data_IF_309679160891
#
_entry.id   IF_309679160891
#
_cell.length_a   1.000
_cell.length_b   1.000
_cell.length_c   1.000
_cell.angle_alpha   90.00
_cell.angle_beta   90.00
_cell.angle_gamma   90.00
#
_symmetry.space_group_name_H-M   'P 1'
#
loop_
_entity.id
_entity.type
_entity.pdbx_description
1 polymer ?
#
# COMPACT_ATOMS: atom_id res chain seq x y z
N UNK A 1 -25.67 20.65 -0.09
CA UNK A 1 -26.93 19.81 -0.50
C UNK A 1 -28.26 20.05 -0.23
N UNK A 2 -29.46 19.75 -0.60
CA UNK A 2 -30.77 19.37 -0.12
C UNK A 2 -30.86 18.36 -0.08
N UNK A 3 -31.59 17.94 0.89
CA UNK A 3 -32.08 16.05 1.36
C UNK A 3 -33.93 16.45 1.59
N UNK A 4 -34.68 15.87 0.98
CA UNK A 4 -36.15 15.81 1.28
C UNK A 4 -36.44 14.84 2.34
N UNK A 5 -36.89 15.36 3.33
CA UNK A 5 -37.95 13.92 4.11
C UNK A 5 -39.21 14.57 4.29
N UNK A 6 -39.94 13.48 3.77
CA UNK A 6 -41.43 13.73 3.77
C UNK A 6 -41.58 15.64 3.60
N UNK A 7 -42.28 16.42 4.19
CA UNK A 7 -42.66 17.81 4.43
C UNK A 7 -41.34 18.70 4.90
N UNK A 8 -40.33 18.21 5.37
CA UNK A 8 -39.19 19.10 5.54
C UNK A 8 -38.07 19.03 4.54
N UNK A 9 -37.73 20.12 4.77
CA UNK A 9 -36.17 20.15 4.08
C UNK A 9 -35.20 20.48 4.67
N UNK A 10 -34.20 19.52 4.76
CA UNK A 10 -32.86 20.04 5.30
C UNK A 10 -31.66 20.47 4.47
N UNK A 11 -31.18 21.11 4.75
CA UNK A 11 -29.81 21.87 4.25
C UNK A 11 -28.74 21.95 4.81
N UNK A 12 -27.52 21.14 3.97
CA UNK A 12 -26.56 21.20 4.17
C UNK A 12 -25.75 21.85 3.50
N UNK A 13 -24.78 22.91 4.80
CA UNK A 13 -23.87 24.26 4.14
C UNK A 13 -22.48 23.75 4.32
N UNK A 14 -21.51 22.35 4.00
CA UNK A 14 -20.60 22.32 3.76
C UNK A 14 -20.69 21.43 2.79
N UNK A 15 -20.07 21.29 1.94
CA UNK A 15 -19.36 20.64 0.76
C UNK A 15 -19.40 19.28 0.83
N UNK A 16 -19.22 18.15 -0.09
CA UNK A 16 -19.42 16.71 -0.03
C UNK A 16 -20.07 15.87 -0.50
N UNK A 17 -19.82 14.56 -0.29
CA UNK A 17 -21.02 13.43 -0.41
C UNK A 17 -21.74 13.20 0.23
N UNK A 18 -22.71 13.13 -0.09
CA UNK A 18 -24.24 12.79 0.87
C UNK A 18 -24.13 11.24 0.64
N UNK A 19 -23.54 10.80 2.15
CA UNK A 19 -24.11 8.82 2.18
C UNK A 19 -25.55 8.50 3.44
N UNK A 20 -26.01 7.93 3.00
CA UNK A 20 -26.96 6.77 3.59
C UNK A 20 -26.31 5.87 4.32
N UNK A 21 -25.37 5.59 4.39
CA UNK A 21 -24.61 4.30 4.71
C UNK A 21 -23.99 4.97 6.12
N UNK A 22 -24.79 4.81 7.21
CA UNK A 22 -23.73 5.45 8.77
C UNK A 22 -23.24 3.70 9.04
N UNK A 23 -22.67 3.92 10.14
CA UNK A 23 -21.74 2.86 10.80
C UNK A 23 -21.69 2.83 12.15
N UNK A 24 -21.36 4.17 12.81
CA UNK A 24 -21.48 4.85 13.93
C UNK A 24 -19.99 5.40 14.22
N UNK A 25 -19.06 5.09 13.26
CA UNK A 25 -17.78 5.73 13.39
C UNK A 25 -17.54 6.93 12.87
N UNK A 26 -18.64 7.69 12.97
CA UNK A 26 -18.71 9.03 12.25
C UNK A 26 -17.63 9.90 13.44
N UNK A 27 -18.44 9.60 14.46
CA UNK A 27 -17.83 10.82 15.38
C UNK A 27 -16.05 10.09 16.07
N UNK A 28 -15.99 9.02 15.46
CA UNK A 28 -14.47 8.48 15.87
C UNK A 28 -13.70 8.36 14.82
N UNK A 29 -13.98 8.58 13.49
CA UNK A 29 -13.16 8.74 12.07
C UNK A 29 -13.57 10.14 11.31
N UNK A 30 -12.86 10.79 11.37
CA UNK A 30 -13.07 11.88 10.69
C UNK A 30 -11.95 12.79 10.07
N UNK A 31 -11.36 13.31 9.15
CA UNK A 31 -10.07 13.59 8.95
C UNK A 31 -9.27 14.38 9.75
N UNK A 32 -9.67 15.68 11.12
CA UNK A 32 -9.78 15.66 12.39
C UNK A 32 -8.87 14.89 13.17
N UNK A 33 -9.64 13.73 13.61
CA UNK A 33 -9.20 12.60 14.32
C UNK A 33 -8.52 11.55 13.56
N UNK A 34 -7.70 11.82 12.63
CA UNK A 34 -6.80 10.81 11.62
C UNK A 34 -5.21 10.52 12.52
N UNK A 35 -5.06 11.60 13.24
CA UNK A 35 -3.72 11.56 14.53
C UNK A 35 -4.16 11.10 15.77
N UNK A 36 -5.65 10.57 15.68
CA UNK A 36 -6.35 9.67 17.43
C UNK A 36 -5.94 8.51 16.80
N UNK A 37 -5.75 7.34 15.55
CA UNK A 37 -5.64 6.04 14.95
C UNK A 37 -4.10 5.83 15.85
N UNK A 38 -3.71 5.04 16.54
CA UNK A 38 -2.63 4.47 16.93
C UNK A 38 -2.58 2.77 16.72
N UNK A 39 -1.62 2.21 17.05
CA UNK A 39 -1.50 1.17 16.92
C UNK A 39 -2.64 0.07 18.05
N UNK A 40 -2.82 0.57 18.96
CA UNK A 40 -3.25 -0.16 20.31
C UNK A 40 -4.89 -0.04 19.41
N UNK A 41 -5.48 0.96 19.42
CA UNK A 41 -6.93 1.48 19.05
C UNK A 41 -7.16 1.07 17.39
N UNK A 42 -6.45 0.20 16.56
CA UNK A 42 -6.47 0.32 15.35
C UNK A 42 -7.61 -0.62 15.11
N UNK A 43 -7.84 -2.03 15.77
CA UNK A 43 -8.54 -2.81 15.41
C UNK A 43 -10.17 -2.59 16.22
N UNK A 44 -10.25 -1.47 17.13
CA UNK A 44 -11.46 -1.25 17.95
C UNK A 44 -12.43 -0.71 16.70
N UNK A 45 -12.00 0.17 15.25
CA UNK A 45 -12.69 0.53 13.95
C UNK A 45 -13.42 -0.82 13.26
N UNK A 46 -13.59 -1.44 13.77
CA UNK A 46 -14.83 -2.29 13.21
C UNK A 46 -15.67 -1.71 13.10
N UNK A 47 -16.81 -2.26 12.23
CA UNK A 47 -18.20 -2.11 11.53
C UNK A 47 -18.88 -2.93 12.40
N UNK A 48 -19.70 -1.81 13.62
CA UNK A 48 -20.56 -2.67 14.05
C UNK A 48 -21.79 -2.41 13.53
N UNK A 49 -22.40 -3.49 12.70
CA UNK A 49 -23.55 -3.17 11.34
C UNK A 49 -24.86 -2.62 12.57
N UNK A 50 -25.61 -2.20 12.34
CA UNK A 50 -26.48 -1.36 13.03
C UNK A 50 -27.26 -0.90 11.80
N UNK A 51 -28.25 -1.66 10.91
CA UNK A 51 -29.14 -1.44 9.80
C UNK A 51 -30.30 -0.73 11.30
N UNK A 52 -30.21 0.57 11.08
CA UNK A 52 -30.90 1.39 11.98
C UNK A 52 -32.45 1.74 10.98
N UNK A 53 -32.28 1.54 9.72
CA UNK A 53 -33.71 1.95 8.68
C UNK A 53 -34.46 0.77 8.83
N UNK A 54 -35.46 1.17 9.70
CA UNK A 54 -37.10 1.10 9.66
C UNK A 54 -37.36 1.75 9.02
N UNK A 55 -38.19 1.94 7.66
CA UNK A 55 -38.50 2.88 6.79
C UNK A 55 -39.68 4.33 7.70
N UNK A 56 -40.08 3.56 8.73
CA UNK A 56 -41.00 4.25 9.42
C UNK A 56 -41.10 4.96 10.52
N UNK A 57 -39.78 5.01 11.18
CA UNK A 57 -39.81 5.86 12.24
C UNK A 57 -37.99 6.42 12.57
N UNK A 58 -37.94 7.51 12.61
CA UNK A 58 -36.43 8.15 13.23
C UNK A 58 -36.89 7.92 14.40
N UNK A 59 -35.52 7.83 15.43
CA UNK A 59 -35.42 8.60 16.60
C UNK A 59 -34.75 9.62 16.48
N UNK A 60 -35.35 10.56 17.85
CA UNK A 60 -34.85 11.99 17.92
C UNK A 60 -33.35 11.68 18.82
N UNK A 61 -31.91 12.17 17.89
CA UNK A 61 -30.86 11.98 17.39
C UNK A 61 -29.97 10.74 17.05
N UNK A 62 -30.73 10.22 16.43
CA UNK A 62 -30.38 9.11 15.23
C UNK A 62 -29.95 10.01 13.66
N UNK A 63 -28.77 9.32 13.69
CA UNK A 63 -28.00 10.34 12.52
C UNK A 63 -28.72 9.54 10.87
N UNK A 64 -28.81 10.73 10.01
CA UNK A 64 -29.77 10.08 9.19
C UNK A 64 -28.74 9.86 7.42
N UNK A 65 -27.73 10.49 7.60
CA UNK A 65 -27.00 10.46 6.42
C UNK A 65 -25.73 11.37 7.21
N UNK A 66 -24.87 11.01 6.51
CA UNK A 66 -23.28 11.42 6.84
C UNK A 66 -22.94 12.28 5.24
N UNK A 67 -22.26 13.35 5.82
CA UNK A 67 -21.73 13.92 4.63
C UNK A 67 -19.81 13.87 4.25
N UNK A 68 -19.69 13.49 3.17
CA UNK A 68 -18.19 12.85 3.46
C UNK A 68 -17.02 13.95 2.40
N UNK A 69 -16.61 14.51 3.15
CA UNK A 69 -15.45 15.73 2.58
C UNK A 69 -14.42 14.30 1.72
N UNK A 70 -14.49 14.89 0.30
CA UNK A 70 -13.74 14.04 -1.11
C UNK A 70 -12.87 14.59 -1.29
N UNK A 71 -12.41 15.83 -0.69
CA UNK A 71 -11.35 16.69 -1.24
C UNK A 71 -9.97 15.93 -0.29
N UNK A 72 -10.62 14.92 0.88
CA UNK A 72 -9.36 14.14 1.82
C UNK A 72 -9.91 13.40 1.56
N UNK A 73 -8.81 11.82 1.45
CA UNK A 73 -9.17 10.84 1.96
C UNK A 73 -7.21 9.76 2.52
N UNK A 74 -7.81 9.26 3.62
CA UNK A 74 -6.64 8.80 4.56
C UNK A 74 -6.50 7.70 4.62
N UNK A 75 -5.63 6.56 5.05
CA UNK A 75 -6.05 5.00 4.89
C UNK A 75 -4.64 4.96 6.35
N UNK A 76 -4.69 4.31 6.84
CA UNK A 76 -3.87 3.40 7.83
C UNK A 76 -4.21 2.03 8.06
N UNK A 77 -2.59 2.64 8.25
CA UNK A 77 -1.92 0.41 7.86
C UNK A 77 -0.85 0.00 8.84
N UNK A 78 -1.55 -0.47 9.41
CA UNK A 78 -0.46 -1.50 10.39
C UNK A 78 0.53 -2.48 9.75
N UNK A 79 1.62 -2.74 10.73
CA UNK A 79 2.66 -3.22 10.49
C UNK A 79 3.64 -3.34 11.30
N UNK A 80 4.59 -3.86 10.92
CA UNK A 80 5.68 -4.16 12.12
C UNK A 80 6.92 -2.86 12.11
N UNK A 81 7.08 -2.97 13.30
CA UNK A 81 8.11 -1.39 13.62
C UNK A 81 9.34 -1.62 12.02
N UNK A 82 9.73 -2.19 11.67
CA UNK A 82 10.62 -2.09 10.87
C UNK A 82 10.70 -1.76 9.33
N UNK A 83 9.39 -2.18 8.72
CA UNK A 83 8.48 -1.48 7.53
C UNK A 83 8.42 -0.40 7.84
N UNK A 84 8.06 -0.11 8.92
CA UNK A 84 6.90 1.16 8.72
C UNK A 84 8.12 2.38 8.82
N UNK A 85 9.40 1.91 9.69
CA UNK A 85 10.65 3.10 9.35
C UNK A 85 11.68 2.61 8.11
N UNK A 86 11.33 2.23 7.67
CA UNK A 86 11.93 2.33 6.05
C UNK A 86 10.82 3.55 5.04
N UNK A 87 10.02 4.26 5.62
CA UNK A 87 9.56 5.65 4.99
C UNK A 87 9.35 6.53 5.56
N UNK A 88 9.06 7.80 5.01
CA UNK A 88 8.96 8.65 5.58
C UNK A 88 8.40 9.71 4.96
N UNK A 89 7.58 10.88 6.10
CA UNK A 89 6.78 11.65 6.08
C UNK A 89 6.78 12.74 4.75
N UNK A 90 6.04 12.71 3.61
CA UNK A 90 5.73 13.31 2.34
C UNK A 90 6.41 12.41 1.23
N UNK A 91 6.57 11.04 1.63
CA UNK A 91 7.57 10.04 0.52
C UNK A 91 6.00 9.29 -0.42
N UNK A 92 6.39 9.43 -1.39
CA UNK A 92 5.27 8.90 -2.49
C UNK A 92 5.42 7.53 -2.65
N UNK A 93 4.14 6.95 -2.71
CA UNK A 93 3.63 5.36 -2.57
C UNK A 93 2.68 4.93 -3.70
N UNK A 94 2.69 3.92 -3.74
CA UNK A 94 1.40 3.25 -4.73
C UNK A 94 0.32 2.35 -3.93
N UNK A 95 -1.06 2.33 -4.49
CA UNK A 95 -1.85 1.56 -3.93
C UNK A 95 -2.54 0.95 -4.83
N UNK A 96 -2.46 -0.42 -4.83
CA UNK A 96 -3.47 -1.13 -6.00
C UNK A 96 -4.35 -1.87 -5.10
N UNK A 97 -5.40 -2.30 -5.62
CA UNK A 97 -6.82 -3.31 -5.04
C UNK A 97 -7.59 -3.47 -5.42
N UNK A 98 -8.15 -4.88 -5.67
CA UNK A 98 -9.05 -5.30 -7.02
C UNK A 98 -10.03 -4.66 -6.92
N UNK A 99 -10.87 -4.07 -6.26
CA UNK A 99 -12.12 -2.99 -6.40
C UNK A 99 -11.60 -1.39 -7.27
N UNK A 100 -10.36 -1.12 -7.68
CA UNK A 100 -9.98 -0.23 -8.36
C UNK A 100 -9.35 -0.34 -9.69
N UNK A 101 -9.30 -2.10 -9.82
CA UNK A 101 -8.32 -2.36 -11.30
C UNK A 101 -7.23 -2.37 -11.16
N UNK A 102 -6.87 -2.65 -12.20
CA UNK A 102 -4.93 -2.51 -13.02
C UNK A 102 -4.33 -0.86 -12.09
N UNK A 103 -5.47 0.26 -11.59
CA UNK A 103 -4.80 1.47 -11.74
C UNK A 103 -3.96 1.44 -10.15
N UNK A 104 -3.14 1.58 -10.49
CA UNK A 104 -2.18 2.49 -9.49
C UNK A 104 -2.50 3.83 -9.21
N UNK A 105 -2.83 3.90 -7.76
CA UNK A 105 -3.23 5.39 -6.78
C UNK A 105 -2.33 5.64 -5.85
N UNK A 106 -1.78 6.88 -6.42
CA UNK A 106 -1.07 7.66 -5.50
C UNK A 106 -1.24 8.20 -4.91
N UNK A 107 -0.41 7.90 -3.64
CA UNK A 107 -0.63 8.47 -2.14
C UNK A 107 0.94 8.89 -1.99
N UNK A 108 0.89 9.64 -0.56
CA UNK A 108 1.95 10.18 0.03
C UNK A 108 1.72 10.01 1.75
N UNK A 109 3.03 9.43 2.67
CA UNK A 109 3.28 9.28 3.88
C UNK A 109 2.68 10.31 4.40
N UNK A 110 1.24 10.38 5.04
CA UNK A 110 0.94 11.85 6.30
C UNK A 110 2.02 11.62 7.51
N UNK A 111 1.87 10.21 8.26
CA UNK A 111 2.02 10.11 9.35
C UNK A 111 3.12 8.70 9.58
N UNK A 112 3.66 8.92 10.50
CA UNK A 112 4.40 7.26 10.52
C UNK A 112 4.34 7.38 12.67
N UNK A 113 3.66 6.05 12.73
CA UNK A 113 3.97 5.81 14.47
C UNK A 113 4.35 5.04 14.47
N UNK A 114 5.63 4.58 15.83
CA UNK A 114 6.28 3.63 15.87
C UNK A 114 6.06 2.92 17.55
N UNK A 115 5.59 2.03 17.90
CA UNK A 115 4.90 1.65 19.34
C UNK A 115 5.17 0.15 19.10
N UNK A 116 6.44 0.04 20.14
CA UNK A 116 7.23 -1.24 20.33
C UNK A 116 7.59 -1.99 19.03
N UNK A 117 7.11 -2.75 18.88
CA UNK A 117 7.51 -3.58 17.79
C UNK A 117 6.52 -3.50 16.79
N UNK A 118 5.32 -2.88 16.87
CA UNK A 118 4.62 -2.19 15.31
C UNK A 118 4.42 -0.80 15.24
N UNK A 119 4.43 -0.99 14.08
CA UNK A 119 4.55 0.41 13.17
C UNK A 119 3.10 0.43 12.71
N UNK A 120 2.40 2.06 12.68
CA UNK A 120 1.41 2.53 11.44
C UNK A 120 1.95 3.96 10.98
N UNK A 121 1.20 3.20 9.53
CA UNK A 121 1.65 4.15 8.58
C UNK A 121 0.20 4.87 8.07
N UNK A 122 0.33 6.38 8.18
CA UNK A 122 -1.56 6.83 8.12
C UNK A 122 -0.79 7.33 6.57
N UNK A 123 -1.27 6.99 5.47
CA UNK A 123 -1.17 7.29 3.94
C UNK A 123 -2.44 8.35 3.49
N UNK A 124 -1.84 9.81 2.87
CA UNK A 124 -2.98 10.69 2.01
C UNK A 124 -2.88 10.31 0.75
N UNK A 125 -4.00 9.87 0.24
CA UNK A 125 -3.97 9.81 -1.29
C UNK A 125 -4.69 11.03 -2.07
N UNK A 126 -4.20 11.25 -2.76
CA UNK A 126 -3.87 12.56 -4.12
C UNK A 126 -5.49 12.53 -4.56
N UNK A 127 -6.52 11.30 -4.82
CA UNK A 127 -7.58 11.09 -5.35
C UNK A 127 -8.78 10.83 -4.11
N UNK A 128 -9.95 10.90 -4.21
CA UNK A 128 -11.06 10.32 -3.76
C UNK A 128 -11.47 9.19 -4.32
N UNK A 129 -11.29 7.89 -3.83
CA UNK A 129 -12.17 6.50 -4.33
C UNK A 129 -13.18 5.88 -3.83
N UNK A 130 -13.97 6.31 -4.79
CA UNK A 130 -15.66 6.45 -4.45
C UNK A 130 -16.20 4.54 -4.22
N UNK A 131 -15.05 3.76 -4.71
CA UNK A 131 -15.00 2.51 -4.48
C UNK A 131 -15.22 1.88 -2.99
N UNK A 132 -14.35 3.04 -2.52
CA UNK A 132 -14.52 2.61 -0.78
C UNK A 132 -14.96 3.61 -0.05
N UNK A 133 -15.71 4.53 -0.30
CA UNK A 133 -17.01 5.37 0.48
C UNK A 133 -17.24 4.78 1.02
N UNK A 134 -17.42 3.80 1.54
CA UNK A 134 -18.38 2.93 2.86
C UNK A 134 -17.75 1.67 2.90
N UNK A 135 -16.23 1.48 2.88
CA UNK A 135 -15.38 0.46 3.19
C UNK A 135 -14.44 1.28 4.63
N UNK A 136 -14.24 0.42 5.04
CA UNK A 136 -13.85 0.79 6.64
C UNK A 136 -12.55 0.25 6.54
N UNK A 137 -12.39 -1.03 5.91
CA UNK A 137 -11.05 -1.94 6.04
C UNK A 137 -11.20 -2.43 4.19
N UNK A 138 -9.66 -2.43 3.54
CA UNK A 138 -9.35 -2.63 2.37
C UNK A 138 -8.85 -3.29 2.44
N UNK A 139 -8.10 -4.29 1.75
CA UNK A 139 -6.68 -5.18 1.15
C UNK A 139 -6.34 -4.44 0.12
N UNK A 140 -5.36 -4.34 0.38
CA UNK A 140 -4.03 -3.99 -0.95
C UNK A 140 -3.13 -3.87 -1.26
N UNK A 141 -2.54 -4.21 -2.13
CA UNK A 141 -1.09 -3.94 -2.63
C UNK A 141 -0.45 -2.88 -2.11
N UNK A 142 0.70 -2.38 -0.98
CA UNK A 142 1.03 -1.43 -0.68
C UNK A 142 2.49 -1.12 -1.26
N UNK A 143 2.96 -0.26 -2.43
CA UNK A 143 3.91 -0.46 -3.10
C UNK A 143 4.74 1.41 -3.70
N UNK A 144 5.75 0.68 -2.64
CA UNK A 144 6.80 1.81 -2.49
C UNK A 144 7.66 2.11 -3.37
N UNK A 145 8.03 1.60 -4.41
CA UNK A 145 8.45 2.42 -5.65
C UNK A 145 8.17 1.08 -6.61
N UNK A 146 8.37 1.80 -7.83
CA UNK A 146 8.40 0.75 -8.93
C UNK A 146 9.65 1.51 -9.85
N UNK A 147 10.21 -0.44 -10.03
CA UNK A 147 11.82 0.04 -10.84
C UNK A 147 11.15 -0.56 -11.96
N UNK A 148 12.33 0.01 -12.91
CA UNK A 148 11.78 -0.53 -14.55
C UNK A 148 13.37 -1.36 -14.59
N UNK A 149 13.66 -2.32 -14.74
CA UNK A 149 14.62 -2.85 -15.05
C UNK A 149 15.03 -4.58 -14.94
N UNK A 150 15.74 -5.27 -15.22
CA UNK A 150 16.21 -6.83 -15.27
C UNK A 150 15.65 -7.26 -13.90
N UNK A 151 14.77 -8.22 -13.50
CA UNK A 151 14.59 -8.75 -12.46
C UNK A 151 15.07 -10.23 -12.54
N UNK A 152 16.11 -10.63 -11.22
CA UNK A 152 16.82 -11.84 -11.02
C UNK A 152 16.51 -11.93 -10.04
N UNK A 153 16.54 -13.31 -9.44
CA UNK A 153 16.37 -13.92 -7.90
C UNK A 153 17.75 -13.74 -7.24
N UNK A 154 17.69 -13.21 -6.09
CA UNK A 154 18.75 -12.73 -5.32
C UNK A 154 19.79 -13.93 -5.13
N UNK A 155 18.96 -14.92 -4.95
CA UNK A 155 20.26 -15.90 -4.97
C UNK A 155 21.64 -16.47 -6.34
N UNK A 156 20.99 -15.49 -7.51
CA UNK A 156 21.85 -15.58 -8.92
C UNK A 156 22.93 -14.41 -8.60
N UNK A 157 23.21 -13.67 -7.67
CA UNK A 157 24.18 -12.77 -7.34
C UNK A 157 24.90 -13.00 -6.14
N UNK A 158 25.96 -13.36 -6.48
CA UNK A 158 27.46 -13.70 -5.51
C UNK A 158 28.35 -12.92 -5.81
N UNK A 159 29.56 -12.67 -4.55
CA UNK A 159 30.56 -12.19 -4.36
C UNK A 159 31.82 -12.81 -5.28
N UNK A 160 32.35 -12.07 -6.00
CA UNK A 160 33.75 -13.25 -6.84
C UNK A 160 34.87 -12.27 -6.19
N UNK A 161 35.99 -12.53 -6.57
CA UNK A 161 37.10 -11.35 -6.59
C UNK A 161 37.09 -10.36 -7.55
N UNK A 162 36.55 -10.46 -8.34
CA UNK A 162 36.37 -9.16 -9.44
C UNK A 162 35.31 -8.65 -8.78
N UNK A 163 34.26 -8.82 -8.28
CA UNK A 163 33.41 -7.85 -7.59
C UNK A 163 31.67 -8.65 -7.07
N UNK A 164 31.24 -7.87 -7.03
CA UNK A 164 29.77 -8.18 -7.53
C UNK A 164 29.03 -8.62 -8.54
N UNK A 165 28.33 -9.79 -8.86
CA UNK A 165 28.11 -10.22 -9.99
C UNK A 165 27.23 -11.36 -10.50
N UNK A 166 26.94 -11.61 -11.87
CA UNK A 166 26.52 -13.22 -12.02
C UNK A 166 26.80 -13.72 -13.01
N UNK A 167 26.72 -15.33 -12.94
CA UNK A 167 27.25 -16.16 -14.40
C UNK A 167 25.91 -16.17 -15.29
N UNK A 168 26.59 -16.10 -16.64
CA UNK A 168 25.62 -16.08 -17.76
C UNK A 168 26.09 -17.21 -18.43
N UNK A 169 25.24 -18.48 -18.70
CA UNK A 169 25.78 -19.47 -19.30
C UNK A 169 25.80 -18.70 -21.22
N UNK A 170 26.94 -19.13 -21.88
CA UNK A 170 27.15 -19.50 -23.02
C UNK A 170 26.78 -20.45 -24.14
N UNK A 171 25.40 -20.81 -24.25
CA UNK A 171 25.19 -21.82 -24.84
C UNK A 171 26.16 -22.28 -26.15
N UNK A 172 26.84 -21.60 -26.99
CA UNK A 172 27.55 -21.90 -28.24
C UNK A 172 29.00 -22.53 -28.12
N UNK A 173 29.70 -22.05 -26.64
CA UNK A 173 30.66 -22.27 -26.20
C UNK A 173 30.96 -23.40 -25.26
N UNK A 174 29.65 -23.37 -24.70
CA UNK A 174 28.97 -24.52 -23.43
C UNK A 174 29.65 -23.89 -22.11
N UNK A 175 30.18 -22.58 -22.18
CA UNK A 175 30.75 -22.19 -20.74
C UNK A 175 30.21 -20.86 -20.16
N UNK A 176 30.59 -21.30 -19.00
CA UNK A 176 30.00 -19.51 -17.79
C UNK A 176 31.23 -18.79 -17.97
N UNK A 177 30.39 -17.12 -17.80
CA UNK A 177 30.85 -16.11 -17.79
C UNK A 177 30.45 -15.66 -16.72
N UNK A 178 30.97 -14.44 -16.18
CA UNK A 178 31.09 -14.10 -15.23
C UNK A 178 30.83 -12.19 -15.46
N UNK A 179 30.16 -11.97 -14.92
CA UNK A 179 29.65 -10.33 -15.46
C UNK A 179 29.36 -9.37 -13.98
N UNK A 180 29.61 -8.87 -13.98
CA UNK A 180 29.63 -7.48 -13.22
C UNK A 180 28.25 -6.97 -13.19
N UNK A 181 27.71 -6.71 -12.15
CA UNK A 181 26.57 -6.10 -12.44
C UNK A 181 26.20 -5.01 -10.70
N UNK A 182 24.89 -4.32 -11.04
CA UNK A 182 24.88 -3.29 -9.97
C UNK A 182 23.12 -3.55 -9.24
N UNK A 183 23.21 -4.03 -8.39
CA UNK A 183 21.78 -4.32 -7.45
C UNK A 183 21.23 -3.09 -7.31
N UNK A 184 20.36 -2.47 -7.86
CA UNK A 184 19.90 -1.01 -7.96
C UNK A 184 18.59 -1.27 -6.91
N UNK A 185 17.82 -1.83 -6.82
CA UNK A 185 16.92 -2.34 -5.20
C UNK A 185 16.90 -3.99 -5.38
N UNK A 186 15.83 -4.05 -4.56
CA UNK A 186 15.57 -5.69 -4.81
C UNK A 186 14.46 -6.15 -2.76
N UNK A 187 14.04 -7.35 -2.61
CA UNK A 187 13.82 -7.73 -1.77
C UNK A 187 14.21 -8.88 -1.16
N UNK A 188 14.48 -9.84 -0.34
CA UNK A 188 14.71 -10.89 0.10
C UNK A 188 14.73 -11.95 -1.46
N UNK A 189 14.04 -12.15 -2.05
CA UNK A 189 13.96 -12.89 -2.84
C UNK A 189 14.14 -12.61 -4.52
N UNK A 190 14.29 -11.26 -4.86
CA UNK A 190 14.40 -10.71 -6.15
C UNK A 190 14.82 -9.40 -6.10
N UNK A 191 15.82 -9.28 -7.11
CA UNK A 191 16.58 -8.04 -7.17
C UNK A 191 16.38 -7.28 -8.50
N UNK A 192 16.30 -5.98 -8.60
CA UNK A 192 16.53 -5.43 -10.22
C UNK A 192 18.04 -5.03 -10.29
N UNK A 193 18.74 -5.51 -11.08
CA UNK A 193 19.55 -4.87 -11.68
C UNK A 193 20.73 -4.31 -12.80
N UNK A 194 20.97 -3.56 -12.92
CA UNK A 194 22.39 -3.29 -13.94
C UNK A 194 23.26 -3.91 -14.38
N UNK A 195 23.62 -4.26 -16.06
CA UNK A 195 24.47 -4.66 -16.55
C UNK A 195 24.25 -5.87 -17.34
N UNK A 196 22.64 -6.07 -16.97
CA UNK A 196 22.45 -7.49 -18.11
C UNK A 196 21.57 -7.16 -18.72
N UNK A 197 21.89 -7.76 -19.96
CA UNK A 197 20.43 -7.80 -21.50
C UNK A 197 19.55 -8.72 -21.20
N UNK A 198 18.54 -8.87 -21.84
CA UNK A 198 17.30 -9.48 -21.93
C UNK A 198 17.46 -10.68 -22.39
N UNK A 199 17.38 -12.05 -22.45
CA UNK A 199 17.27 -12.93 -23.76
C UNK A 199 18.86 -13.82 -22.43
N UNK A 200 19.89 -13.17 -22.27
CA UNK A 200 20.95 -13.91 -21.55
C UNK A 200 20.28 -15.28 -20.03
N UNK A 201 21.61 -16.53 -20.66
CA UNK A 201 20.96 -17.67 -19.99
C UNK A 201 21.52 -16.97 -18.47
N UNK A 202 21.14 -17.04 -17.66
CA UNK A 202 21.72 -17.18 -16.25
C UNK A 202 21.31 -18.13 -14.84
N UNK A 203 22.75 -18.06 -14.51
CA UNK A 203 22.69 -19.57 -13.61
C UNK A 203 22.52 -18.94 -12.35
N UNK A 204 20.96 -19.68 -11.43
CA UNK A 204 20.51 -18.79 -10.48
C UNK A 204 20.53 -19.82 -8.89
N UNK A 205 21.85 -20.76 -9.13
CA UNK A 205 22.51 -21.43 -8.18
C UNK A 205 23.97 -21.26 -8.07
N UNK A 206 24.88 -20.14 -8.55
CA UNK A 206 25.84 -20.19 -8.42
C UNK A 206 27.10 -21.19 -8.11
N UNK A 207 26.19 -21.43 -6.58
CA UNK A 207 27.28 -22.23 -5.33
C UNK A 207 27.45 -23.50 -5.61
N UNK A 208 26.49 -24.03 -6.75
CA UNK A 208 26.26 -25.73 -7.37
C UNK A 208 27.14 -25.83 -7.96
N UNK A 209 27.90 -24.53 -9.02
CA UNK A 209 28.96 -24.22 -10.29
C UNK A 209 30.35 -24.84 -9.47
N UNK A 210 31.44 -25.16 -9.56
CA UNK A 210 32.91 -25.08 -9.51
C UNK A 210 33.37 -24.17 -10.32
N UNK A 211 32.79 -22.85 -10.31
CA UNK A 211 33.23 -21.96 -11.08
C UNK A 211 34.17 -20.50 -10.20
N UNK A 212 35.69 -20.45 -10.53
CA UNK A 212 36.41 -20.23 -9.93
C UNK A 212 36.93 -20.72 -8.69
N UNK A 213 36.25 -21.78 -8.25
CA UNK A 213 37.20 -22.53 -7.44
C UNK A 213 38.17 -23.62 -8.15
N UNK A 214 39.73 -23.13 -8.63
CA UNK A 214 40.28 -23.76 -9.26
C UNK A 214 41.19 -24.39 -7.72
N UNK A 215 41.49 -25.70 -8.26
CA UNK A 215 42.55 -26.73 -8.01
C UNK A 215 43.86 -25.88 -8.11
#
# INVERSE_FOLDING_TARGET
GIVRLNSRILYNYQSGIISFAIDGLEEDLGSSKIDNINTDNFYDYKRKFKQNFDNDYIKKGQALFRIVNNNQMFSAILTDREEAARYRPGEKVFVQADEIGDRLVEASIYKIKLEGEKGLLIIKFDLFLMEWLNARWVEFRFIKNIHRGIVIPRKAVFTSPEGEGVLVYIPFSDTYQFKNIQVLEGNEEMVVVDGISIGENLVINPEDLDYGRGV
#
